data_IF_482881276251
#
_entry.id   IF_482881276251
#
_cell.length_a   1.000
_cell.length_b   1.000
_cell.length_c   1.000
_cell.angle_alpha   90.00
_cell.angle_beta   90.00
_cell.angle_gamma   90.00
#
_symmetry.space_group_name_H-M   'P 1'
#
loop_
_entity.id
_entity.type
_entity.pdbx_description
1 polymer ?
#
# COMPACT_ATOMS: atom_id res chain seq x y z
N UNK A 1 14.61 28.48 -20.21
CA UNK A 1 13.60 27.48 -21.12
C UNK A 1 12.59 26.89 -19.95
N UNK A 2 11.46 27.35 -19.81
CA UNK A 2 10.38 26.93 -18.93
C UNK A 2 10.20 25.90 -18.92
N UNK A 3 9.92 24.79 -18.13
CA UNK A 3 9.06 23.73 -18.59
C UNK A 3 7.99 23.26 -19.11
N UNK A 4 7.38 24.53 -19.23
CA UNK A 4 6.34 24.60 -20.13
C UNK A 4 6.63 24.93 -21.54
N UNK A 5 7.41 26.01 -21.95
CA UNK A 5 7.97 25.75 -22.90
C UNK A 5 8.71 24.98 -23.39
N UNK A 6 9.57 23.82 -23.03
CA UNK A 6 10.10 22.51 -23.61
C UNK A 6 9.00 21.74 -24.04
N UNK A 7 7.50 21.55 -23.46
CA UNK A 7 6.68 20.84 -23.73
C UNK A 7 5.21 20.82 -25.16
N UNK A 8 5.64 22.52 -25.09
CA UNK A 8 5.11 23.50 -25.80
C UNK A 8 5.87 23.43 -27.67
N UNK A 9 7.09 23.18 -27.50
CA UNK A 9 7.90 22.86 -28.51
C UNK A 9 8.01 21.86 -29.56
N UNK A 10 7.59 20.46 -28.43
CA UNK A 10 7.64 18.93 -29.03
C UNK A 10 6.32 18.50 -29.22
N UNK A 11 6.32 17.42 -30.13
CA UNK A 11 5.45 16.59 -31.06
C UNK A 11 4.92 16.36 -30.11
N UNK A 12 2.96 16.30 -30.16
CA UNK A 12 2.13 15.36 -29.29
C UNK A 12 2.14 14.39 -28.73
N UNK A 13 2.95 13.43 -29.59
CA UNK A 13 2.92 12.27 -29.41
C UNK A 13 4.37 11.55 -28.53
N UNK A 14 5.39 12.83 -28.20
CA UNK A 14 6.28 12.39 -27.27
C UNK A 14 6.24 13.14 -25.93
N UNK A 15 4.96 13.57 -25.68
CA UNK A 15 4.51 13.62 -24.47
C UNK A 15 4.22 13.33 -23.54
N UNK A 16 4.71 12.97 -22.59
CA UNK A 16 4.43 11.91 -21.42
C UNK A 16 2.98 11.84 -21.07
N UNK A 17 2.40 11.08 -20.93
CA UNK A 17 0.68 10.86 -20.27
C UNK A 17 0.40 10.80 -18.93
N UNK A 18 2.20 9.93 -18.38
CA UNK A 18 1.59 9.70 -16.76
C UNK A 18 3.15 10.00 -15.79
N UNK A 19 2.21 10.52 -14.76
CA UNK A 19 3.45 11.48 -13.71
C UNK A 19 4.53 10.59 -13.82
N UNK A 20 4.93 9.17 -14.02
CA UNK A 20 6.42 8.39 -14.10
C UNK A 20 6.78 8.72 -15.33
N UNK A 21 6.18 8.58 -16.42
CA UNK A 21 6.74 9.27 -17.86
C UNK A 21 7.51 10.58 -17.72
N UNK A 22 6.60 11.00 -17.45
CA UNK A 22 7.07 13.06 -16.99
C UNK A 22 8.46 13.26 -16.09
N UNK A 23 8.18 11.92 -14.77
CA UNK A 23 9.70 12.22 -14.29
C UNK A 23 10.76 11.72 -14.96
N UNK A 24 10.75 10.59 -15.84
CA UNK A 24 11.93 10.36 -16.40
C UNK A 24 12.83 11.12 -17.38
N UNK A 25 11.82 11.93 -18.36
CA UNK A 25 11.70 12.85 -18.93
C UNK A 25 12.42 14.34 -18.08
N UNK A 26 11.93 14.27 -16.94
CA UNK A 26 12.68 15.34 -16.00
C UNK A 26 13.92 15.27 -15.40
N UNK A 27 14.63 15.90 -16.13
CA UNK A 27 16.35 16.38 -15.38
C UNK A 27 16.02 17.08 -14.16
N UNK A 28 16.04 16.68 -13.30
CA UNK A 28 16.90 17.43 -11.87
C UNK A 28 17.90 18.46 -11.48
N UNK A 29 18.52 18.58 -12.31
CA UNK A 29 19.45 19.62 -12.41
C UNK A 29 18.73 20.80 -13.25
N UNK A 30 17.69 20.38 -14.27
CA UNK A 30 17.58 21.79 -15.05
C UNK A 30 15.95 22.42 -14.37
N UNK A 31 15.08 21.32 -13.61
CA UNK A 31 13.76 21.65 -13.36
C UNK A 31 13.59 21.05 -12.02
N UNK A 32 14.52 21.39 -10.97
CA UNK A 32 14.60 20.74 -9.31
C UNK A 32 13.14 20.60 -8.64
N UNK A 33 12.29 21.65 -8.94
CA UNK A 33 10.71 21.75 -8.27
C UNK A 33 9.68 21.14 -8.71
N UNK A 34 9.93 20.95 -10.33
CA UNK A 34 8.73 20.13 -11.02
C UNK A 34 9.30 18.69 -10.95
N UNK A 35 10.89 18.30 -11.02
CA UNK A 35 11.09 17.17 -10.42
C UNK A 35 10.30 16.14 -9.00
N UNK A 36 10.06 17.05 -8.08
CA UNK A 36 9.83 17.13 -6.36
C UNK A 36 8.41 16.86 -7.31
N UNK A 37 7.73 17.81 -7.47
CA UNK A 37 6.44 17.66 -7.58
C UNK A 37 5.75 16.66 -8.55
N UNK A 38 6.71 16.12 -9.56
CA UNK A 38 6.17 15.23 -10.18
C UNK A 38 6.63 13.71 -8.67
N UNK A 39 7.83 13.87 -8.69
CA UNK A 39 8.01 12.54 -7.78
C UNK A 39 6.96 12.44 -6.54
N UNK A 40 6.52 13.73 -5.60
CA UNK A 40 5.26 13.29 -5.12
C UNK A 40 3.94 13.00 -5.63
N UNK A 41 3.90 13.51 -6.89
CA UNK A 41 2.78 13.01 -7.30
C UNK A 41 2.88 11.40 -7.42
N UNK A 42 3.97 10.63 -8.36
CA UNK A 42 3.81 9.49 -8.39
C UNK A 42 3.59 8.80 -7.15
N UNK A 43 4.39 9.06 -5.95
CA UNK A 43 4.54 8.24 -4.41
C UNK A 43 3.42 8.29 -4.06
N UNK A 44 2.37 9.42 -4.26
CA UNK A 44 0.97 9.59 -3.87
C UNK A 44 -0.25 8.68 -5.21
N UNK A 45 -0.01 8.47 -6.03
CA UNK A 45 -0.89 7.91 -6.47
C UNK A 45 -0.64 5.92 -6.75
N UNK A 46 0.65 5.64 -6.38
CA UNK A 46 1.34 4.68 -5.74
C UNK A 46 0.68 4.39 -4.63
N UNK A 47 0.81 5.27 -3.40
CA UNK A 47 0.08 4.98 -1.98
C UNK A 47 -1.33 4.53 -2.13
N UNK A 48 -1.71 5.40 -3.10
CA UNK A 48 -4.01 5.59 -3.19
C UNK A 48 -4.09 4.03 -3.14
N UNK A 49 -2.95 3.94 -4.72
CA UNK A 49 -3.45 2.58 -5.44
C UNK A 49 -3.03 1.28 -4.32
N UNK A 50 -2.53 1.41 -3.42
CA UNK A 50 -1.74 -0.12 -2.30
C UNK A 50 -3.10 0.23 -1.34
N UNK A 51 -3.20 1.42 -0.92
CA UNK A 51 -4.84 1.71 0.19
C UNK A 51 -5.81 0.95 -0.57
N UNK A 52 -5.83 1.55 -1.46
CA UNK A 52 -7.42 1.17 -2.35
C UNK A 52 -7.49 -1.20 -1.97
N UNK A 53 -6.04 -1.42 -2.61
CA UNK A 53 -5.72 -3.14 -2.75
C UNK A 53 -6.21 -3.08 -1.58
N UNK A 54 -5.97 -2.82 -0.36
CA UNK A 54 -5.64 -3.56 1.19
C UNK A 54 -7.29 -2.92 1.53
N UNK A 55 -7.82 -2.28 1.31
CA UNK A 55 -9.42 -1.54 1.89
C UNK A 55 -10.34 -2.74 1.05
N UNK A 56 -10.11 -2.85 0.02
CA UNK A 56 -10.45 -4.17 -0.57
C UNK A 56 -10.46 -5.66 -0.28
N UNK A 57 -9.43 -5.58 0.00
CA UNK A 57 -9.25 -6.90 0.94
C UNK A 57 -9.67 -7.37 2.28
N UNK A 58 -9.44 -5.84 3.07
CA UNK A 58 -10.38 -5.90 4.05
C UNK A 58 -11.91 -5.99 3.93
N UNK A 59 -12.70 -5.34 2.91
CA UNK A 59 -13.81 -5.70 2.54
C UNK A 59 -14.39 -6.98 2.24
N UNK A 60 -13.70 -7.71 1.16
CA UNK A 60 -13.92 -8.97 1.14
C UNK A 60 -13.69 -10.03 2.36
N UNK A 61 -12.87 -9.68 3.11
CA UNK A 61 -13.01 -10.73 4.69
C UNK A 61 -13.83 -10.20 5.53
N UNK A 62 -13.95 -8.57 5.49
CA UNK A 62 -15.38 -8.07 6.38
C UNK A 62 -16.52 -9.15 5.67
N UNK A 63 -16.73 -8.93 4.52
CA UNK A 63 -18.24 -10.15 4.13
C UNK A 63 -17.73 -11.19 4.61
N UNK A 64 -17.09 -11.87 3.66
CA UNK A 64 -16.83 -13.32 4.13
C UNK A 64 -17.49 -13.88 5.83
N UNK A 65 -16.65 -12.99 7.00
CA UNK A 65 -16.79 -13.26 7.99
C UNK A 65 -17.43 -12.45 8.62
N UNK A 66 -19.28 -12.41 7.98
CA UNK A 66 -20.18 -11.06 8.25
C UNK A 66 -21.09 -12.00 9.64
N UNK A 67 -20.64 -13.02 10.25
CA UNK A 67 -21.70 -13.78 11.25
C UNK A 67 -21.11 -14.34 12.38
N UNK A 68 -20.03 -14.22 12.59
CA UNK A 68 -18.74 -14.35 13.56
C UNK A 68 -17.70 -13.76 14.19
N UNK A 69 -17.07 -12.04 13.64
CA UNK A 69 -16.02 -11.86 13.94
C UNK A 69 -15.91 -10.44 15.00
N UNK A 70 -15.36 -10.04 15.41
CA UNK A 70 -14.66 -9.35 16.52
C UNK A 70 -13.71 -8.48 15.88
N UNK A 71 -13.56 -7.02 16.15
CA UNK A 71 -12.21 -6.58 15.11
C UNK A 71 -11.41 -6.31 15.67
N UNK A 72 -10.74 -7.29 16.61
CA UNK A 72 -9.88 -7.71 16.86
C UNK A 72 -9.29 -8.90 16.18
N UNK A 73 -9.92 -9.62 15.56
CA UNK A 73 -9.79 -10.82 15.38
C UNK A 73 -9.81 -10.50 13.39
N UNK A 74 -10.29 -9.31 12.88
CA UNK A 74 -10.57 -9.00 11.96
C UNK A 74 -9.51 -8.28 11.12
N UNK A 75 -8.80 -7.72 12.29
CA UNK A 75 -7.87 -6.84 12.08
C UNK A 75 -6.00 -7.74 11.88
N UNK A 76 -6.26 -8.66 12.48
CA UNK A 76 -5.66 -9.45 12.63
C UNK A 76 -5.33 -10.63 11.26
N UNK A 77 -6.22 -10.84 10.63
CA UNK A 77 -6.76 -11.27 9.46
C UNK A 77 -6.26 -11.07 8.67
N UNK A 78 -6.58 -9.49 8.81
CA UNK A 78 -6.54 -8.35 7.41
C UNK A 78 -4.55 -7.98 7.38
N UNK A 79 -4.33 -8.34 8.59
CA UNK A 79 -2.74 -7.90 8.38
C UNK A 79 -2.33 -9.17 7.98
N UNK A 80 -2.69 -10.55 7.74
CA UNK A 80 -2.01 -11.70 7.26
C UNK A 80 -2.37 -11.73 6.24
N UNK A 81 -3.49 -10.93 5.43
CA UNK A 81 -4.05 -11.23 4.34
C UNK A 81 -3.21 -10.09 3.45
N UNK A 82 -3.11 -9.15 3.51
CA UNK A 82 -2.33 -7.91 3.42
C UNK A 82 -0.72 -8.48 2.82
N UNK A 83 -0.12 -8.77 4.28
CA UNK A 83 1.19 -8.93 4.24
C UNK A 83 1.48 -10.58 3.89
N UNK A 84 0.78 -11.30 2.83
CA UNK A 84 1.65 -12.61 2.76
C UNK A 84 2.41 -12.71 2.34
N UNK A 85 3.38 -11.80 2.28
CA UNK A 85 5.10 -11.89 1.78
C UNK A 85 6.02 -12.26 2.92
N UNK A 86 5.13 -12.02 4.63
CA UNK A 86 5.83 -12.03 5.59
C UNK A 86 5.51 -13.64 5.88
N UNK A 87 6.76 -14.89 6.02
CA UNK A 87 7.15 -15.88 6.17
C UNK A 87 6.70 -15.92 7.79
N UNK A 88 5.11 -16.63 8.34
CA UNK A 88 5.59 -16.86 9.36
C UNK A 88 5.71 -18.56 9.05
N UNK A 89 6.66 -18.77 10.71
CA UNK A 89 6.75 -19.88 11.23
C UNK A 89 6.29 -21.02 12.12
N UNK A 90 5.91 -22.13 11.67
CA UNK A 90 4.81 -23.04 12.49
C UNK A 90 5.23 -22.84 13.81
N UNK A 91 6.27 -23.23 14.17
CA UNK A 91 7.06 -23.62 15.33
C UNK A 91 7.01 -22.26 16.37
N UNK A 92 7.00 -21.02 15.93
CA UNK A 92 7.20 -19.38 16.64
C UNK A 92 5.18 -19.53 17.28
N UNK A 93 4.72 -20.13 15.70
CA UNK A 93 3.26 -19.37 16.45
C UNK A 93 2.57 -20.57 17.56
N UNK A 94 3.67 -21.92 17.83
CA UNK A 94 3.57 -22.82 18.60
C UNK A 94 3.73 -22.33 19.59
N UNK A 95 5.19 -21.92 20.29
CA UNK A 95 5.69 -21.38 21.12
C UNK A 95 4.95 -19.85 21.65
N UNK A 96 4.16 -19.27 20.69
CA UNK A 96 3.54 -18.27 21.51
C UNK A 96 2.30 -18.86 21.77
N UNK A 97 1.35 -19.41 21.26
CA UNK A 97 0.07 -19.91 21.40
C UNK A 97 0.49 -20.81 22.85
N UNK A 98 1.94 -21.35 22.98
CA UNK A 98 1.72 -22.29 24.31
C UNK A 98 2.28 -21.34 25.62
N UNK A 99 2.63 -19.92 25.33
CA UNK A 99 2.91 -18.75 26.04
C UNK A 99 1.62 -18.10 26.97
N UNK A 100 0.63 -18.25 26.20
CA UNK A 100 -0.20 -17.98 26.94
C UNK A 100 -1.19 -18.57 27.44
N UNK A 101 -1.21 -18.44 29.06
CA UNK A 101 -2.50 -19.41 29.71
C UNK A 101 -3.78 -19.40 29.51
N UNK A 102 -3.95 -20.51 28.74
CA UNK A 102 -5.86 -21.44 28.43
C UNK A 102 -6.31 -21.47 29.31
N UNK A 103 -5.90 -20.88 30.74
CA UNK A 103 -7.35 -21.24 31.55
C UNK A 103 -8.08 -20.09 31.28
N UNK A 104 -9.58 -20.39 31.09
CA UNK A 104 -10.67 -19.81 31.20
C UNK A 104 -10.69 -19.89 32.53
N UNK A 105 -10.93 -18.55 33.75
CA UNK A 105 -11.24 -18.62 34.86
C UNK A 105 -12.67 -19.14 35.41
N UNK A 106 -13.27 -20.56 35.66
CA UNK A 106 -14.14 -20.87 36.50
C UNK A 106 -14.10 -20.12 37.70
N UNK A 107 -14.59 -19.23 37.63
CA UNK A 107 -15.39 -18.59 39.42
C UNK A 107 -16.62 -19.56 39.42
N UNK A 108 -16.14 -20.85 40.49
CA UNK A 108 -16.86 -21.51 41.01
C UNK A 108 -17.84 -20.72 42.29
#
# INVERSE_FOLDING_TARGET
MSWKEKWCQEKSENVPKTAISSLEKCDKTFFPNIYILLKLLAVVLVSVATVERSFSSLRRLKTYLRKTTSESRLNGLALLSIHRDIKIRDEEVLDKFASVPRNLDFVL
#
